data_IF_364749051489
#
_entry.id   IF_364749051489
#
_cell.length_a   1.000
_cell.length_b   1.000
_cell.length_c   1.000
_cell.angle_alpha   90.00
_cell.angle_beta   90.00
_cell.angle_gamma   90.00
#
_symmetry.space_group_name_H-M   'P 1'
#
loop_
_entity.id
_entity.type
_entity.pdbx_description
1 polymer ?
#
# COMPACT_ATOMS: atom_id res chain seq x y z
N UNK A 1 13.04 38.49 31.75
CA UNK A 1 13.14 38.23 30.25
C UNK A 1 12.40 36.58 30.42
N UNK A 2 11.79 37.05 30.42
CA UNK A 2 10.38 35.66 30.86
C UNK A 2 10.46 34.72 29.28
N UNK A 3 11.26 33.33 29.52
CA UNK A 3 11.05 32.45 28.32
C UNK A 3 9.55 31.59 28.38
N UNK A 4 9.28 32.16 27.20
CA UNK A 4 8.10 31.05 27.06
C UNK A 4 8.58 29.87 26.43
N UNK A 5 8.83 28.83 27.08
CA UNK A 5 8.74 27.18 26.45
C UNK A 5 7.72 27.44 25.79
N UNK A 6 7.39 27.33 24.00
CA UNK A 6 6.44 26.86 23.59
C UNK A 6 6.40 25.53 23.37
N UNK A 7 5.36 24.77 24.44
CA UNK A 7 5.03 23.39 24.36
C UNK A 7 4.46 23.12 22.82
N UNK A 8 4.67 22.87 21.63
CA UNK A 8 4.21 22.35 20.50
C UNK A 8 3.38 21.00 20.86
N UNK A 9 2.38 21.03 20.85
CA UNK A 9 1.18 20.05 21.03
C UNK A 9 1.58 19.10 19.98
N UNK A 10 2.29 17.43 20.06
CA UNK A 10 2.50 17.00 19.62
C UNK A 10 0.98 16.34 18.54
N UNK A 11 0.84 17.01 17.55
CA UNK A 11 -0.26 16.76 16.54
C UNK A 11 -0.37 15.57 16.47
N UNK A 12 -1.34 14.32 17.00
CA UNK A 12 -1.75 13.11 16.86
C UNK A 12 -2.39 12.70 15.70
N UNK A 13 -1.37 12.55 14.83
CA UNK A 13 -1.72 11.99 13.50
C UNK A 13 -3.14 11.16 13.42
N UNK A 14 -3.79 11.55 12.45
CA UNK A 14 -5.38 10.66 12.29
C UNK A 14 -4.73 9.68 12.38
N UNK A 15 -5.33 8.89 13.03
CA UNK A 15 -5.67 7.17 13.04
C UNK A 15 -5.25 6.52 12.02
N UNK A 16 -5.73 7.02 10.91
CA UNK A 16 -5.60 6.37 9.46
C UNK A 16 -4.66 6.58 8.92
N UNK A 17 -3.56 7.99 8.87
CA UNK A 17 -2.35 7.86 8.38
C UNK A 17 -1.74 6.52 9.02
N UNK A 18 -1.37 6.62 10.33
CA UNK A 18 -0.40 5.35 10.73
C UNK A 18 -1.21 4.07 10.14
N UNK A 19 -2.27 3.87 9.68
CA UNK A 19 -2.72 2.50 9.13
C UNK A 19 -2.18 2.41 8.07
N UNK A 20 -2.25 3.75 7.02
CA UNK A 20 -2.06 3.69 5.71
C UNK A 20 -0.12 3.68 5.84
N UNK A 21 0.66 4.20 6.43
CA UNK A 21 2.31 3.68 6.85
C UNK A 21 2.44 2.57 6.97
N UNK A 22 1.57 1.75 7.92
CA UNK A 22 1.66 0.47 8.47
C UNK A 22 1.49 -0.56 6.94
N UNK A 23 0.60 -0.25 6.57
CA UNK A 23 0.58 -0.80 4.99
C UNK A 23 1.68 -0.84 3.99
N UNK A 24 2.13 0.59 4.00
CA UNK A 24 2.91 0.78 2.67
C UNK A 24 4.06 0.09 3.41
N UNK A 25 4.66 -0.04 4.19
CA UNK A 25 6.07 -0.77 4.83
C UNK A 25 5.41 -2.04 5.20
N UNK A 26 4.69 -2.35 5.41
CA UNK A 26 3.98 -4.09 5.18
C UNK A 26 4.39 -4.46 4.17
N UNK A 27 4.23 -4.13 2.95
CA UNK A 27 4.06 -4.39 1.46
C UNK A 27 5.90 -3.97 1.06
N UNK A 28 6.49 -2.89 1.52
CA UNK A 28 7.90 -2.71 1.39
C UNK A 28 9.16 -4.15 1.97
N UNK A 29 8.17 -4.84 2.93
CA UNK A 29 8.62 -6.10 4.02
C UNK A 29 8.08 -7.45 3.51
N UNK A 30 7.54 -7.29 2.30
CA UNK A 30 6.86 -7.76 1.29
C UNK A 30 5.99 -9.34 2.30
N UNK A 31 5.06 -8.42 3.19
CA UNK A 31 4.59 -9.15 3.39
C UNK A 31 2.56 -8.73 2.90
N UNK A 32 2.21 -9.82 2.40
CA UNK A 32 0.42 -9.85 2.44
C UNK A 32 0.19 -8.56 3.16
N UNK A 33 -0.93 -7.68 2.04
CA UNK A 33 -1.21 -6.74 2.67
C UNK A 33 -2.79 -7.50 3.61
N UNK A 34 -3.53 -8.17 2.74
CA UNK A 34 -5.04 -8.79 3.28
C UNK A 34 -4.10 -9.89 4.69
N UNK A 35 -3.17 -10.48 4.85
CA UNK A 35 -2.86 -11.25 5.87
C UNK A 35 -2.60 -9.67 7.00
N UNK A 36 -1.96 -8.71 6.61
CA UNK A 36 -1.38 -7.85 7.83
C UNK A 36 -2.87 -7.45 8.00
N UNK A 37 -3.90 -6.89 7.15
CA UNK A 37 -5.13 -6.46 7.57
C UNK A 37 -6.47 -7.05 8.18
N UNK A 38 -6.44 -8.43 7.93
CA UNK A 38 -6.79 -9.45 8.94
C UNK A 38 -5.86 -9.41 10.42
N UNK A 39 -4.83 -9.35 10.38
CA UNK A 39 -4.21 -9.58 11.45
C UNK A 39 -4.47 -8.35 12.36
N UNK A 40 -4.80 -6.98 12.03
CA UNK A 40 -5.22 -5.51 12.46
C UNK A 40 -6.54 -5.88 13.04
N UNK A 41 -7.19 -6.21 12.14
CA UNK A 41 -8.60 -5.92 12.38
C UNK A 41 -8.97 -6.99 13.60
N UNK A 42 -8.49 -8.19 13.91
CA UNK A 42 -8.13 -9.40 14.62
C UNK A 42 -7.96 -8.95 16.49
N UNK A 43 -7.17 -7.70 16.01
CA UNK A 43 -6.47 -6.90 17.03
C UNK A 43 -7.51 -6.00 17.61
N UNK A 44 -7.63 -5.03 16.55
CA UNK A 44 -8.50 -3.96 16.98
C UNK A 44 -10.33 -4.24 17.55
N UNK A 45 -10.43 -5.24 16.72
CA UNK A 45 -11.79 -5.57 16.52
C UNK A 45 -12.98 -4.79 15.58
N UNK A 46 -13.59 -5.91 15.30
CA UNK A 46 -14.69 -5.12 14.04
C UNK A 46 -15.05 -4.30 13.61
N UNK A 47 -15.20 -3.10 14.90
CA UNK A 47 -15.29 -1.53 14.94
C UNK A 47 -14.41 -0.60 14.09
N UNK A 48 -13.26 -1.25 14.01
CA UNK A 48 -11.86 -0.99 13.11
C UNK A 48 -12.17 -1.04 11.52
N UNK A 49 -12.85 -2.69 11.53
CA UNK A 49 -12.73 -3.14 9.75
C UNK A 49 -12.73 -1.91 8.83
N UNK A 50 -13.54 -1.03 8.76
CA UNK A 50 -13.79 -0.29 7.64
C UNK A 50 -12.67 0.49 7.39
N UNK A 51 -12.02 1.10 8.77
CA UNK A 51 -10.95 2.07 8.15
C UNK A 51 -9.54 1.08 8.11
N UNK A 52 -9.07 0.48 8.07
CA UNK A 52 -8.28 -0.92 8.11
C UNK A 52 -8.19 -1.38 6.57
N UNK A 53 -9.49 -1.26 5.80
CA UNK A 53 -9.96 -1.75 4.77
C UNK A 53 -9.49 -0.55 3.67
N UNK A 54 -10.51 0.95 4.25
CA UNK A 54 -9.71 1.79 3.66
C UNK A 54 -8.34 2.40 3.42
N UNK A 55 -7.32 2.12 4.68
CA UNK A 55 -5.85 2.30 4.29
C UNK A 55 -5.45 1.13 3.47
N UNK A 56 -5.72 0.34 3.56
CA UNK A 56 -5.21 -1.07 2.90
C UNK A 56 -5.52 -0.88 1.18
N UNK A 57 -6.68 -0.23 0.88
CA UNK A 57 -6.81 0.22 -0.46
C UNK A 57 -6.24 1.60 -0.82
N UNK A 58 -5.87 2.85 -0.17
CA UNK A 58 -5.01 3.50 -0.29
C UNK A 58 -3.63 3.25 -0.14
N UNK A 59 -3.43 2.47 0.38
CA UNK A 59 -1.89 1.68 0.12
C UNK A 59 -1.52 1.57 -1.01
N UNK A 60 -2.76 0.58 -1.37
CA UNK A 60 -2.71 -0.22 -3.11
C UNK A 60 -2.72 1.46 -4.03
N UNK A 61 -3.57 2.19 -3.74
CA UNK A 61 -3.65 3.10 -5.08
C UNK A 61 -2.55 4.33 -4.81
N UNK A 62 -1.53 4.29 -3.92
CA UNK A 62 -0.93 5.20 -3.88
C UNK A 62 0.77 4.54 -4.52
N UNK A 63 0.71 3.18 -4.92
CA UNK A 63 1.87 2.08 -5.14
C UNK A 63 1.27 2.55 -6.62
N UNK A 64 0.29 2.13 -6.87
CA UNK A 64 -0.14 2.44 -8.36
C UNK A 64 0.16 3.68 -9.12
N UNK A 65 0.01 4.70 -8.21
CA UNK A 65 0.18 6.22 -8.73
C UNK A 65 1.96 6.43 -8.75
N UNK A 66 2.34 5.99 -7.78
CA UNK A 66 3.59 5.61 -7.31
C UNK A 66 4.69 5.36 -9.02
N UNK A 67 4.20 3.95 -9.66
CA UNK A 67 4.58 3.76 -10.92
C UNK A 67 4.23 4.11 -11.82
N UNK A 68 2.74 4.87 -11.87
CA UNK A 68 2.46 5.50 -12.95
C UNK A 68 3.18 7.05 -13.36
N UNK A 69 3.70 7.49 -11.75
CA UNK A 69 4.40 8.69 -12.07
C UNK A 69 6.39 8.30 -12.45
N UNK A 70 6.51 7.27 -12.21
CA UNK A 70 7.77 6.64 -12.92
C UNK A 70 7.24 6.52 -14.48
N UNK A 71 6.26 6.58 -15.34
CA UNK A 71 6.09 6.32 -16.50
C UNK A 71 5.30 4.56 -16.82
N UNK A 72 5.71 4.02 -15.77
CA UNK A 72 4.98 2.92 -15.78
C UNK A 72 3.34 2.84 -15.99
N UNK A 73 2.72 2.39 -17.37
CA UNK A 73 1.28 1.70 -17.57
C UNK A 73 1.09 0.84 -17.22
N UNK A 74 1.62 0.10 -16.91
CA UNK A 74 0.80 -1.29 -16.26
C UNK A 74 1.01 -2.74 -17.22
N UNK A 75 1.63 -2.18 -18.57
CA UNK A 75 1.53 -3.41 -20.12
C UNK A 75 2.75 -3.95 -19.47
N UNK A 76 3.27 -4.44 -18.62
CA UNK A 76 4.64 -5.14 -18.69
C UNK A 76 4.31 -6.70 -19.46
N UNK A 77 3.41 -7.11 -19.32
CA UNK A 77 3.03 -8.53 -19.97
C UNK A 77 3.11 -7.77 -21.56
N UNK A 78 2.43 -6.63 -22.53
CA UNK A 78 2.49 -6.21 -23.36
C UNK A 78 3.94 -5.75 -23.87
N UNK A 79 4.54 -5.34 -23.16
CA UNK A 79 6.01 -5.07 -23.25
C UNK A 79 7.36 -5.74 -23.25
N UNK A 80 6.64 -6.97 -22.38
CA UNK A 80 7.36 -8.48 -22.53
C UNK A 80 7.57 -9.38 -24.12
N UNK A 81 5.99 -9.20 -24.74
CA UNK A 81 5.34 -9.61 -25.74
C UNK A 81 6.17 -9.12 -27.23
N UNK A 82 5.96 -7.72 -26.92
CA UNK A 82 7.05 -6.63 -27.68
C UNK A 82 8.30 -6.56 -27.94
N UNK A 83 8.69 -7.37 -26.54
CA UNK A 83 10.12 -7.73 -26.48
C UNK A 83 10.84 -9.21 -26.68
N UNK A 84 10.00 -9.65 -27.35
CA UNK A 84 10.09 -10.99 -27.81
C UNK A 84 9.69 -12.60 -27.04
N UNK A 85 8.92 -11.90 -25.89
CA UNK A 85 8.67 -12.81 -24.99
C UNK A 85 7.90 -13.93 -25.49
N UNK A 86 7.49 -15.22 -25.27
CA UNK A 86 6.47 -16.01 -25.55
C UNK A 86 4.92 -15.20 -24.67
N UNK A 87 3.94 -15.34 -25.17
CA UNK A 87 2.76 -14.79 -24.99
C UNK A 87 1.89 -15.51 -24.27
N UNK A 88 1.85 -16.91 -24.61
CA UNK A 88 1.41 -17.74 -23.49
C UNK A 88 2.06 -17.84 -22.03
N UNK A 89 3.28 -17.69 -21.93
CA UNK A 89 4.10 -17.49 -21.05
C UNK A 89 4.26 -16.84 -20.31
N UNK A 90 3.83 -15.31 -20.73
CA UNK A 90 3.46 -14.17 -20.23
C UNK A 90 2.16 -13.95 -19.72
N UNK A 91 1.18 -14.53 -20.38
CA UNK A 91 -0.47 -14.83 -19.78
C UNK A 91 -0.35 -15.56 -18.49
N UNK A 92 0.30 -16.61 -18.24
CA UNK A 92 0.47 -17.52 -17.23
C UNK A 92 0.79 -16.43 -16.54
N UNK A 93 1.98 -15.86 -16.11
CA UNK A 93 2.63 -15.53 -15.22
C UNK A 93 1.91 -14.12 -14.94
N UNK A 94 0.86 -13.57 -15.96
CA UNK A 94 0.08 -12.44 -15.37
C UNK A 94 -1.24 -12.98 -14.06
N UNK A 95 -1.39 -13.90 -14.85
CA UNK A 95 -2.75 -14.69 -14.47
C UNK A 95 -2.59 -15.55 -12.61
N UNK A 96 -1.06 -16.15 -13.07
CA UNK A 96 -0.43 -16.23 -11.37
C UNK A 96 -0.86 -14.97 -10.31
N UNK A 97 -0.26 -14.02 -11.14
CA UNK A 97 -0.73 -12.72 -10.50
C UNK A 97 -0.06 -12.36 -8.89
N UNK A 98 0.05 -11.32 -8.42
CA UNK A 98 -1.58 -10.83 -8.03
C UNK A 98 -2.38 -12.21 -7.42
#
# INVERSE_FOLDING_TARGET
MLGLTVCVPLSAAPAGDLLLDEFLRAADQRQCIESVGFRIIRQRGAASATAVVQAAMAALAQRQRQQRALGCAGDIAVQAIAAGANPEQVLEATAAGL
#
